data_IF_456855422520
#
_entry.id   IF_456855422520
#
_cell.length_a   1.000
_cell.length_b   1.000
_cell.length_c   1.000
_cell.angle_alpha   90.00
_cell.angle_beta   90.00
_cell.angle_gamma   90.00
#
_symmetry.space_group_name_H-M   'P 1'
#
loop_
_entity.id
_entity.type
_entity.pdbx_description
1 polymer ?
#
# COMPACT_ATOMS: atom_id res chain seq x y z
N UNK A 1 11.38 -17.52 -15.95
CA UNK A 1 10.89 -19.11 -15.07
C UNK A 1 11.57 -19.55 -14.64
N UNK A 2 10.96 -20.59 -13.68
CA UNK A 2 11.54 -21.83 -13.17
C UNK A 2 11.66 -22.68 -14.13
N UNK A 3 13.23 -23.27 -13.66
CA UNK A 3 13.77 -24.73 -14.64
C UNK A 3 13.19 -26.03 -14.79
N UNK A 4 12.56 -26.40 -15.49
CA UNK A 4 11.79 -28.03 -15.25
C UNK A 4 12.32 -29.11 -14.54
N UNK A 5 13.44 -28.35 -13.92
CA UNK A 5 14.16 -29.21 -12.67
C UNK A 5 13.43 -29.30 -11.38
N UNK A 6 12.35 -28.27 -11.53
CA UNK A 6 11.96 -27.62 -10.38
C UNK A 6 10.46 -28.58 -10.21
N UNK A 7 10.25 -29.33 -11.34
CA UNK A 7 8.74 -30.48 -11.42
C UNK A 7 8.52 -31.14 -10.34
N UNK A 8 9.59 -31.56 -9.87
CA UNK A 8 9.09 -32.88 -9.07
C UNK A 8 9.39 -32.26 -7.57
N UNK A 9 9.77 -30.87 -7.28
CA UNK A 9 10.61 -30.43 -5.99
C UNK A 9 9.28 -30.55 -5.16
N UNK A 10 9.29 -30.58 -3.94
CA UNK A 10 7.69 -29.86 -2.97
C UNK A 10 8.11 -28.39 -2.62
N UNK A 11 7.32 -27.80 -2.03
CA UNK A 11 6.93 -26.45 -1.57
C UNK A 11 8.40 -26.14 -0.49
N UNK A 12 8.49 -27.28 0.44
CA UNK A 12 9.95 -26.86 1.44
C UNK A 12 10.76 -26.99 1.12
N UNK A 13 11.42 -27.36 -0.32
CA UNK A 13 12.66 -27.43 -1.09
C UNK A 13 12.62 -26.26 -1.72
N UNK A 14 11.81 -25.51 -2.25
CA UNK A 14 12.03 -24.03 -3.02
C UNK A 14 12.28 -22.91 -1.73
N UNK A 15 13.20 -22.25 -2.76
CA UNK A 15 13.11 -20.60 -2.30
C UNK A 15 12.01 -19.71 -1.61
N UNK A 16 11.82 -18.72 -1.20
CA UNK A 16 11.04 -17.66 -1.08
C UNK A 16 10.50 -17.35 -1.92
N UNK A 17 11.24 -16.40 -2.83
CA UNK A 17 11.31 -16.57 -4.63
C UNK A 17 10.89 -17.27 -5.51
N UNK A 18 11.31 -18.76 -5.22
CA UNK A 18 10.64 -19.86 -6.29
C UNK A 18 9.54 -20.11 -6.05
N UNK A 19 9.08 -20.13 -4.68
CA UNK A 19 7.40 -20.33 -4.12
C UNK A 19 6.52 -19.33 -4.89
N UNK A 20 6.95 -18.00 -4.67
CA UNK A 20 6.16 -16.77 -5.22
C UNK A 20 6.24 -16.85 -6.31
N UNK A 21 7.18 -17.38 -7.53
CA UNK A 21 6.99 -17.77 -8.86
C UNK A 21 6.06 -18.65 -9.18
N UNK A 22 6.16 -20.00 -8.50
CA UNK A 22 4.45 -20.94 -8.46
C UNK A 22 3.33 -20.75 -7.64
N UNK A 23 3.30 -19.56 -7.03
CA UNK A 23 2.52 -19.00 -6.71
C UNK A 23 1.33 -18.01 -7.93
N UNK A 24 2.68 -17.44 -8.37
CA UNK A 24 2.11 -16.61 -9.71
C UNK A 24 1.46 -17.30 -10.96
N UNK A 25 2.53 -18.47 -11.08
CA UNK A 25 1.83 -19.02 -11.94
C UNK A 25 0.47 -19.64 -12.07
N UNK A 26 0.47 -20.29 -11.10
CA UNK A 26 -0.85 -20.67 -10.42
C UNK A 26 -1.82 -19.52 -10.63
N UNK A 27 -1.65 -18.59 -10.00
CA UNK A 27 -2.51 -17.52 -10.24
C UNK A 27 -3.30 -17.00 -11.67
N UNK A 28 -2.29 -17.32 -12.67
CA UNK A 28 -2.08 -16.97 -14.07
C UNK A 28 -2.81 -18.16 -15.17
N UNK A 29 -2.87 -19.27 -14.63
CA UNK A 29 -3.20 -20.59 -15.29
C UNK A 29 -4.76 -20.06 -16.20
N UNK A 30 -5.61 -19.91 -15.43
CA UNK A 30 -7.13 -19.34 -16.27
C UNK A 30 -6.60 -18.58 -16.46
N UNK A 31 -5.75 -17.82 -17.32
CA UNK A 31 -5.41 -16.56 -17.90
C UNK A 31 -6.95 -15.41 -17.36
N UNK A 32 -6.68 -15.16 -15.83
CA UNK A 32 -7.64 -13.96 -15.56
C UNK A 32 -7.29 -12.46 -16.22
N UNK A 33 -8.43 -11.79 -16.14
CA UNK A 33 -7.84 -10.67 -16.53
C UNK A 33 -8.11 -9.64 -15.23
N UNK A 34 -8.44 -9.94 -13.67
CA UNK A 34 -7.92 -9.29 -12.85
C UNK A 34 -7.55 -10.56 -11.29
N UNK A 35 -6.22 -10.11 -10.74
CA UNK A 35 -5.68 -10.94 -10.29
C UNK A 35 -5.04 -9.69 -8.62
N UNK A 36 -5.60 -10.56 -7.72
CA UNK A 36 -5.14 -9.91 -6.19
C UNK A 36 -3.87 -10.76 -5.68
N UNK A 37 -3.08 -9.40 -5.31
CA UNK A 37 -2.15 -9.34 -5.11
C UNK A 37 -1.82 -9.05 -3.39
N UNK A 38 -2.22 -10.24 -2.44
CA UNK A 38 -1.97 -10.22 -1.24
C UNK A 38 -0.63 -10.06 -0.53
N UNK A 39 0.39 -9.40 0.18
CA UNK A 39 1.30 -9.05 0.48
C UNK A 39 2.48 -9.59 0.03
N UNK A 40 2.57 -10.02 -1.80
CA UNK A 40 3.38 -10.97 -2.85
C UNK A 40 4.81 -10.83 -2.55
N UNK A 41 5.32 -9.15 -2.22
CA UNK A 41 6.70 -9.72 -2.10
C UNK A 41 7.34 -9.50 -0.24
N UNK A 42 6.03 -9.19 0.41
CA UNK A 42 6.40 -8.63 2.01
C UNK A 42 7.73 -9.61 2.27
N UNK A 43 7.57 -11.32 2.78
CA UNK A 43 8.46 -11.73 3.14
C UNK A 43 10.09 -12.05 2.35
N UNK A 44 9.92 -11.31 1.57
CA UNK A 44 11.23 -11.35 0.53
C UNK A 44 12.34 -10.49 0.79
N UNK A 45 13.91 -11.02 0.30
CA UNK A 45 14.88 -10.02 0.27
C UNK A 45 14.47 -9.15 -0.90
N UNK A 46 15.36 -7.84 -0.89
CA UNK A 46 15.26 -6.60 -1.75
C UNK A 46 15.55 -6.99 -3.23
N UNK A 47 16.57 -8.18 -3.23
CA UNK A 47 16.99 -8.30 -4.34
C UNK A 47 15.89 -9.41 -4.98
N UNK A 48 15.61 -10.20 -4.25
CA UNK A 48 14.47 -11.08 -4.64
C UNK A 48 12.98 -10.38 -5.17
N UNK A 49 12.69 -9.35 -3.92
CA UNK A 49 11.70 -8.66 -4.00
C UNK A 49 11.53 -7.97 -5.56
N UNK A 50 12.88 -7.17 -5.77
CA UNK A 50 12.64 -6.23 -7.04
C UNK A 50 12.71 -7.14 -8.55
N UNK A 51 13.33 -8.09 -8.47
CA UNK A 51 12.67 -9.16 -9.27
C UNK A 51 11.39 -9.97 -9.69
N UNK A 52 10.25 -10.12 -8.38
CA UNK A 52 9.14 -10.71 -8.77
C UNK A 52 8.43 -9.15 -9.24
N UNK A 53 8.83 -7.81 -8.54
CA UNK A 53 7.69 -6.45 -9.17
C UNK A 53 8.42 -6.41 -10.74
N UNK A 54 9.93 -6.75 -11.00
CA UNK A 54 9.58 -6.15 -12.38
C UNK A 54 8.91 -7.61 -13.43
N UNK A 55 8.54 -9.20 -12.80
CA UNK A 55 7.74 -9.68 -13.16
C UNK A 55 6.59 -9.66 -13.58
N UNK A 56 5.67 -8.85 -12.39
CA UNK A 56 4.63 -8.60 -11.78
C UNK A 56 3.76 -7.81 -12.90
N UNK A 57 5.09 -6.81 -13.39
CA UNK A 57 4.90 -5.70 -14.11
C UNK A 57 4.97 -5.98 -15.68
N UNK A 58 5.89 -7.13 -16.19
CA UNK A 58 6.05 -7.08 -17.36
C UNK A 58 4.53 -8.28 -17.51
N UNK A 59 3.94 -9.13 -17.00
CA UNK A 59 2.80 -9.63 -17.04
C UNK A 59 1.60 -8.75 -17.04
N UNK A 60 1.60 -7.87 -16.39
CA UNK A 60 0.78 -6.77 -16.24
C UNK A 60 0.59 -6.34 -17.82
N UNK A 61 1.85 -5.71 -18.35
CA UNK A 61 1.89 -5.43 -19.36
C UNK A 61 1.46 -6.41 -21.17
N UNK A 62 2.16 -7.46 -20.38
CA UNK A 62 1.99 -8.05 -21.84
C UNK A 62 0.44 -9.24 -21.94
N UNK A 63 0.33 -9.57 -20.57
CA UNK A 63 -1.46 -10.20 -20.12
C UNK A 63 -2.48 -8.93 -20.05
N UNK A 64 -2.73 -7.59 -20.46
CA UNK A 64 -3.39 -6.77 -20.05
C UNK A 64 -4.01 -7.15 -18.48
N UNK A 65 -3.70 -7.41 -17.26
CA UNK A 65 -3.74 -7.66 -16.63
C UNK A 65 -4.38 -6.54 -15.27
N UNK A 66 -5.01 -6.43 -15.03
CA UNK A 66 -5.38 -5.69 -13.66
C UNK A 66 -5.52 -5.72 -12.05
N UNK A 67 -4.29 -5.58 -11.44
CA UNK A 67 -3.95 -5.85 -10.41
C UNK A 67 -4.76 -5.22 -8.97
N UNK A 68 -4.83 -5.73 -7.76
CA UNK A 68 -4.98 -5.04 -6.86
C UNK A 68 -4.25 -5.37 -5.89
N UNK A 69 -3.37 -4.88 -5.59
CA UNK A 69 -2.17 -4.94 -5.03
C UNK A 69 -2.07 -4.58 -3.42
N UNK A 70 -2.22 -5.04 -2.57
CA UNK A 70 -2.04 -5.11 -1.00
C UNK A 70 -0.62 -5.14 -0.55
N UNK A 71 -0.24 -4.50 0.48
CA UNK A 71 1.33 -4.13 1.00
C UNK A 71 1.59 -3.16 1.70
N UNK A 72 2.03 -3.16 2.66
CA UNK A 72 2.39 -2.14 3.80
C UNK A 72 3.85 -1.42 2.73
N UNK A 73 4.39 -1.89 1.81
CA UNK A 73 6.06 -1.56 0.67
C UNK A 73 5.53 -0.39 0.48
N UNK A 74 5.55 0.73 0.47
CA UNK A 74 5.13 2.25 -0.15
C UNK A 74 6.18 2.16 -1.56
N UNK A 75 7.50 1.53 -1.62
CA UNK A 75 8.22 1.26 -2.73
C UNK A 75 7.58 0.37 -4.04
N UNK A 76 7.09 -0.62 -3.37
CA UNK A 76 6.89 -1.56 -4.40
C UNK A 76 5.30 -1.05 -4.61
N UNK A 77 4.57 -0.38 -3.90
CA UNK A 77 2.88 0.84 -4.71
C UNK A 77 3.36 1.46 -5.65
N UNK A 78 4.69 2.31 -5.04
CA UNK A 78 5.05 3.66 -6.50
C UNK A 78 5.60 2.69 -7.65
N UNK A 79 5.76 1.76 -7.82
CA UNK A 79 6.60 0.87 -9.01
C UNK A 79 5.51 0.44 -10.03
N UNK A 80 4.50 -0.21 -8.96
CA UNK A 80 3.24 -1.07 -10.07
C UNK A 80 1.83 -0.56 -9.99
N UNK A 81 1.24 0.43 -9.21
CA UNK A 81 0.33 0.88 -8.59
C UNK A 81 0.16 2.34 -9.20
N UNK A 82 -0.94 2.09 -10.11
CA UNK A 82 -1.69 3.60 -11.18
C UNK A 82 -2.65 4.51 -10.20
N UNK A 83 -2.95 3.81 -8.92
CA UNK A 83 -3.88 4.22 -8.10
C UNK A 83 -3.80 3.79 -6.66
N UNK A 84 -3.64 4.41 -5.59
CA UNK A 84 -3.40 4.22 -4.07
C UNK A 84 -4.70 4.68 -3.48
N UNK A 85 -5.22 3.52 -2.66
CA UNK A 85 -6.42 3.21 -1.62
C UNK A 85 -5.50 3.23 -0.48
N UNK A 86 -5.28 4.31 0.91
CA UNK A 86 -4.89 4.21 2.03
C UNK A 86 -6.17 4.22 3.29
N UNK A 87 -5.53 2.65 3.70
CA UNK A 87 -6.79 2.53 4.73
C UNK A 87 -5.81 2.53 6.08
N UNK A 88 -6.79 2.99 7.18
CA UNK A 88 -6.41 2.63 8.89
C UNK A 88 -7.29 2.25 9.33
N UNK A 89 -7.25 1.06 9.90
CA UNK A 89 -8.50 0.01 11.12
C UNK A 89 -9.61 0.04 10.09
N UNK A 90 -9.39 -0.61 8.95
CA UNK A 90 -10.76 -0.99 7.70
C UNK A 90 -11.49 0.34 7.42
N UNK A 91 -10.87 1.19 7.54
CA UNK A 91 -11.59 2.42 6.78
C UNK A 91 -10.62 3.45 5.62
N UNK A 92 -10.97 3.54 4.28
CA UNK A 92 -10.77 4.12 3.70
C UNK A 92 -10.01 5.64 4.40
N UNK A 93 -8.53 6.42 4.11
CA UNK A 93 -8.83 7.63 4.62
C UNK A 93 -8.51 8.78 3.31
N UNK A 94 -7.75 7.93 2.68
CA UNK A 94 -7.55 8.93 1.22
C UNK A 94 -7.25 8.07 -0.35
N UNK A 95 -7.76 8.16 -1.32
CA UNK A 95 -7.76 7.53 -2.65
C UNK A 95 -6.96 8.43 -2.95
N UNK A 96 -5.75 7.92 -3.40
CA UNK A 96 -4.76 9.02 -4.72
C UNK A 96 -4.66 8.25 -5.76
N UNK A 97 -5.02 9.30 -7.30
CA UNK A 97 -4.07 8.91 -8.58
C UNK A 97 -2.49 8.10 -8.44
N UNK A 98 -1.86 8.72 -7.94
CA UNK A 98 -0.55 8.65 -7.37
C UNK A 98 0.17 9.29 -6.26
N UNK A 99 1.23 8.16 -5.32
CA UNK A 99 1.66 8.66 -4.30
C UNK A 99 2.84 9.74 -4.42
N UNK A 100 2.68 10.44 -5.83
CA UNK A 100 3.26 11.75 -6.48
C UNK A 100 2.74 13.14 -6.15
N UNK A 101 1.32 12.76 -6.18
CA UNK A 101 0.44 13.73 -6.05
C UNK A 101 0.61 14.52 -4.22
N UNK A 102 -0.28 15.28 -4.12
CA UNK A 102 -0.23 16.11 -2.63
C UNK A 102 -1.44 15.60 -2.04
N UNK A 103 -0.88 15.17 -0.87
CA UNK A 103 -1.22 14.02 0.14
C UNK A 103 -2.26 15.23 1.07
N UNK A 104 -3.15 15.09 1.56
CA UNK A 104 -4.03 15.71 2.21
C UNK A 104 -4.23 15.18 3.43
N UNK A 105 -4.72 13.83 3.80
CA UNK A 105 -5.24 13.42 4.72
C UNK A 105 -4.04 13.10 5.72
N UNK A 106 -4.14 13.55 7.26
CA UNK A 106 -2.94 13.90 7.84
C UNK A 106 -2.03 12.16 8.31
N UNK A 107 -2.99 11.33 8.40
CA UNK A 107 -2.64 9.48 8.51
C UNK A 107 -1.87 9.26 7.79
N UNK A 108 -2.10 9.86 5.89
CA UNK A 108 -1.44 9.50 4.72
C UNK A 108 -0.13 10.20 4.80
N UNK A 109 0.17 11.57 5.25
CA UNK A 109 1.51 12.60 5.42
C UNK A 109 2.24 11.79 6.58
N UNK A 110 1.48 11.02 7.38
CA UNK A 110 2.33 10.09 8.80
C UNK A 110 3.02 8.92 7.91
N UNK A 111 2.23 8.48 7.75
CA UNK A 111 2.50 7.18 6.38
C UNK A 111 3.73 7.17 6.09
N UNK A 112 3.73 7.99 5.14
CA UNK A 112 4.66 8.79 4.48
C UNK A 112 5.70 8.95 4.86
N UNK A 113 5.58 10.03 5.54
CA UNK A 113 6.67 10.70 6.41
C UNK A 113 7.49 9.73 6.92
N UNK A 114 7.39 8.22 7.57
CA UNK A 114 7.84 7.23 8.53
C UNK A 114 8.04 6.42 7.18
N UNK A 115 7.38 6.07 6.19
CA UNK A 115 8.64 5.14 5.27
C UNK A 115 9.78 5.63 4.41
N UNK A 116 9.61 7.74 3.91
CA UNK A 116 10.28 8.20 3.73
C UNK A 116 11.70 8.29 4.37
N UNK A 117 11.57 8.33 5.80
CA UNK A 117 12.59 8.87 7.20
C UNK A 117 13.60 8.02 7.39
N UNK A 118 13.89 6.98 6.08
CA UNK A 118 15.18 6.06 6.15
C UNK A 118 16.03 6.88 5.49
N UNK A 119 16.37 7.91 5.33
CA UNK A 119 17.51 9.28 4.96
C UNK A 119 18.14 9.55 6.12
N UNK A 120 19.14 8.92 6.76
CA UNK A 120 19.75 9.45 8.19
C UNK A 120 20.36 11.26 8.13
N UNK A 121 20.30 11.66 6.73
CA UNK A 121 20.85 12.74 6.69
C UNK A 121 19.34 13.79 7.03
N UNK A 122 18.18 12.90 6.41
CA UNK A 122 16.74 14.26 6.71
C UNK A 122 16.10 14.05 7.97
N UNK A 123 17.02 13.13 9.05
CA UNK A 123 16.10 13.13 10.06
C UNK A 123 15.60 14.49 10.78
N UNK A 124 16.12 15.29 10.80
CA UNK A 124 15.64 16.81 11.54
C UNK A 124 14.32 17.31 10.65
N UNK A 125 13.64 16.80 10.03
CA UNK A 125 12.56 17.51 8.79
C UNK A 125 11.42 16.29 9.34
N UNK A 126 11.64 15.38 9.61
CA UNK A 126 10.58 14.21 9.23
C UNK A 126 10.09 14.17 11.15
N UNK A 127 10.06 14.38 11.91
CA UNK A 127 9.26 14.16 13.03
C UNK A 127 7.70 13.92 12.78
N UNK A 128 7.72 12.75 13.56
CA UNK A 128 6.62 11.90 13.04
C UNK A 128 5.25 12.54 13.59
N UNK A 129 4.38 12.87 12.42
CA UNK A 129 3.31 13.58 12.79
C UNK A 129 1.99 12.75 13.30
N UNK A 130 2.01 12.45 14.76
CA UNK A 130 1.31 11.60 15.39
C UNK A 130 1.31 12.56 17.01
N UNK A 131 -0.19 12.11 17.32
CA UNK A 131 -0.23 12.97 18.72
C UNK A 131 1.04 11.80 19.71
N UNK A 132 1.44 12.47 21.30
CA UNK A 132 2.00 11.41 21.90
C UNK A 132 1.10 11.11 22.81
N UNK A 133 0.14 12.12 23.34
CA UNK A 133 -0.68 11.63 24.08
C UNK A 133 -1.99 10.86 23.18
N UNK A 134 -2.47 9.56 23.03
CA UNK A 134 -3.47 9.21 22.59
C UNK A 134 -5.53 9.76 23.21
N UNK A 135 -5.69 10.16 22.11
CA UNK A 135 -7.03 10.48 22.63
C UNK A 135 -7.76 9.15 22.82
N UNK A 136 -9.04 9.44 24.01
CA UNK A 136 -10.07 8.60 23.73
C UNK A 136 -10.38 7.83 22.42
N UNK A 137 -10.75 6.97 21.93
CA UNK A 137 -11.01 6.04 20.50
C UNK A 137 -12.85 7.04 21.12
N UNK A 138 -13.27 7.34 19.52
CA UNK A 138 -14.48 7.53 19.07
C UNK A 138 -14.60 7.03 18.00
N UNK A 139 -15.62 5.73 18.53
CA UNK A 139 -16.29 4.49 18.00
C UNK A 139 -17.48 5.34 16.73
N UNK A 140 -17.59 6.00 16.84
CA UNK A 140 -18.88 7.06 15.55
C UNK A 140 -17.49 7.76 14.75
N UNK A 141 -16.53 8.38 15.35
CA UNK A 141 -15.91 9.25 15.12
C UNK A 141 -14.88 8.66 13.66
N UNK A 142 -13.79 9.79 13.24
CA UNK A 142 -12.83 9.60 12.25
C UNK A 142 -11.64 8.50 13.19
N UNK A 143 -11.74 7.28 12.11
CA UNK A 143 -10.81 6.09 12.80
C UNK A 143 -9.25 7.06 13.27
N UNK A 144 -9.10 7.60 13.03
CA UNK A 144 -7.57 8.54 13.00
C UNK A 144 -7.47 9.43 14.29
N UNK A 145 -8.57 9.97 14.82
CA UNK A 145 -8.89 10.90 15.45
C UNK A 145 -7.96 10.91 16.89
N UNK A 146 -7.98 9.66 17.57
CA UNK A 146 -7.15 9.05 18.52
C UNK A 146 -5.74 9.13 18.42
N UNK A 147 -5.38 9.71 17.13
CA UNK A 147 -3.72 9.67 17.10
C UNK A 147 -3.49 10.99 16.12
N UNK A 148 -4.72 11.71 15.80
CA UNK A 148 -4.16 13.07 14.93
C UNK A 148 -4.29 14.14 15.66
N UNK A 149 -3.08 15.20 14.89
CA UNK A 149 -2.39 16.22 15.66
C UNK A 149 -3.40 17.26 15.48
N UNK A 150 -4.19 17.38 14.01
CA UNK A 150 -5.48 17.72 13.76
C UNK A 150 -6.63 17.40 14.33
N UNK A 151 -6.77 16.76 15.16
CA UNK A 151 -8.06 16.56 15.85
C UNK A 151 -9.50 17.49 16.04
N UNK A 152 -9.90 17.64 16.13
CA UNK A 152 -11.08 19.17 16.30
C UNK A 152 -12.54 18.29 17.02
N UNK A 153 -13.41 19.05 17.14
CA UNK A 153 -14.92 18.21 17.78
C UNK A 153 -15.73 17.57 16.32
N UNK A 154 -15.01 18.50 15.30
CA UNK A 154 -16.11 17.46 14.04
C UNK A 154 -15.58 16.35 13.85
N UNK A 155 -14.37 15.84 14.05
CA UNK A 155 -13.94 14.80 13.76
C UNK A 155 -14.18 13.41 15.10
N UNK A 156 -15.22 13.84 15.95
CA UNK A 156 -16.25 12.82 16.70
C UNK A 156 -16.86 11.99 15.58
N UNK A 157 -17.26 13.19 14.55
CA UNK A 157 -18.26 12.17 13.75
C UNK A 157 -17.17 11.59 12.36
N UNK A 158 -17.68 10.89 11.87
CA UNK A 158 -16.85 9.76 10.78
C UNK A 158 -17.08 10.91 9.91
N UNK A 159 -15.73 11.20 8.93
CA UNK A 159 -15.81 12.06 7.96
C UNK A 159 -16.31 11.54 6.80
N UNK A 160 -17.39 12.17 5.96
CA UNK A 160 -17.18 11.57 4.42
C UNK A 160 -16.20 11.59 3.44
N UNK A 161 -16.16 10.52 2.71
CA UNK A 161 -14.99 10.34 1.76
C UNK A 161 -15.38 11.56 0.65
N UNK A 162 -15.03 12.63 0.66
CA UNK A 162 -15.35 14.27 0.11
C UNK A 162 -14.48 13.89 -1.32
N UNK A 163 -14.91 14.33 -2.68
CA UNK A 163 -13.92 14.71 -3.85
C UNK A 163 -12.97 15.65 -3.63
N UNK A 164 -11.63 16.02 -3.90
CA UNK A 164 -10.93 16.62 -3.79
C UNK A 164 -10.33 16.87 -5.57
N UNK A 165 -10.56 17.97 -6.08
CA UNK A 165 -10.13 18.23 -7.85
C UNK A 165 -11.20 17.77 -8.44
N UNK A 166 -10.56 17.67 -10.07
CA UNK A 166 -11.21 16.56 -10.97
C UNK A 166 -10.14 15.44 -11.22
N UNK A 167 -9.25 15.29 -10.15
CA UNK A 167 -8.19 13.92 -10.55
C UNK A 167 -8.43 12.70 -9.49
N UNK A 168 -9.69 12.98 -9.10
CA UNK A 168 -9.86 11.12 -9.06
C UNK A 168 -9.41 10.79 -7.49
N UNK A 169 -8.74 11.85 -6.77
CA UNK A 169 -8.37 12.23 -5.45
C UNK A 169 -9.74 12.35 -4.31
N UNK A 170 -10.01 11.65 -3.62
CA UNK A 170 -10.86 11.55 -2.62
C UNK A 170 -9.69 11.31 -1.34
N UNK A 171 -10.93 12.15 -0.11
CA UNK A 171 -10.10 12.37 1.06
C UNK A 171 -11.34 12.47 2.11
N UNK A 172 -10.86 11.30 3.40
CA UNK A 172 -12.13 11.66 4.28
C UNK A 172 -11.22 12.11 5.35
N UNK A 173 -11.33 13.46 5.42
CA UNK A 173 -11.50 14.42 6.33
C UNK A 173 -11.72 15.93 6.72
N UNK A 174 -12.04 16.31 7.69
CA UNK A 174 -12.85 17.53 8.19
C UNK A 174 -12.00 18.55 8.12
N UNK A 175 -10.61 18.74 7.98
CA UNK A 175 -9.87 19.89 7.54
C UNK A 175 -10.16 20.00 5.76
N UNK A 176 -10.62 19.43 5.07
CA UNK A 176 -10.50 19.64 3.92
C UNK A 176 -12.06 20.08 3.39
#
# INVERSE_FOLDING_TARGET
>A
GLDTSYLNRYGNELSGGQRQRVGIARALILTPEFVVCDEAVSALDYAVRNKILKLLIQLKQEKQLTYLFISHDLSAINQICNRVIVMYRGEIMEILPSLKQEILHPYTKALLAAALGFNPRNRTQNRILFREEELPIEPEGCAFYHRCLYACDKCKKKPPLVHHNDKQHFVACHLI
#
